data_IF_484517426937
#
_entry.id   IF_484517426937
#
_cell.length_a   1.000
_cell.length_b   1.000
_cell.length_c   1.000
_cell.angle_alpha   90.00
_cell.angle_beta   90.00
_cell.angle_gamma   90.00
#
_symmetry.space_group_name_H-M   'P 1'
#
loop_
_entity.id
_entity.type
_entity.pdbx_description
1 polymer ?
#
# COMPACT_ATOMS: atom_id res chain seq x y z
N UNK A 1 -10.52 -6.06 -9.85
CA UNK A 1 -10.14 -6.33 -8.61
C UNK A 1 -10.16 -7.37 -7.95
N UNK A 2 -9.38 -8.52 -8.31
CA UNK A 2 -8.55 -9.90 -8.06
C UNK A 2 -7.66 -10.36 -7.19
N UNK A 3 -6.93 -9.25 -6.63
CA UNK A 3 -5.66 -9.40 -6.03
C UNK A 3 -5.22 -9.63 -4.58
N UNK A 4 -6.01 -9.19 -3.87
CA UNK A 4 -5.97 -9.59 -2.61
C UNK A 4 -6.87 -10.95 -2.01
N UNK A 5 -7.39 -11.16 -2.62
CA UNK A 5 -7.99 -12.32 -2.08
C UNK A 5 -7.61 -13.72 -2.80
N UNK A 6 -6.33 -13.84 -3.23
CA UNK A 6 -5.93 -15.06 -3.89
C UNK A 6 -4.95 -15.34 -2.79
N UNK A 7 -3.93 -15.14 -1.98
CA UNK A 7 -3.74 -15.65 -0.74
C UNK A 7 -4.73 -16.50 0.02
N UNK A 8 -5.70 -15.62 0.36
CA UNK A 8 -6.73 -16.43 1.31
C UNK A 8 -7.64 -17.31 0.79
N UNK A 9 -7.64 -17.53 -0.70
CA UNK A 9 -8.36 -18.43 -1.12
C UNK A 9 -7.06 -20.21 -1.37
N UNK A 10 -6.03 -19.73 -1.05
CA UNK A 10 -5.13 -20.92 -1.60
C UNK A 10 -4.96 -21.87 0.23
N UNK A 11 -5.67 -21.46 1.32
CA UNK A 11 -5.61 -22.13 2.66
C UNK A 11 -7.25 -22.63 2.39
N UNK A 12 -8.00 -22.29 1.00
CA UNK A 12 -9.62 -22.75 1.13
C UNK A 12 -9.38 -24.09 -0.08
N UNK A 13 -8.43 -23.86 -1.09
CA UNK A 13 -8.81 -24.99 -2.54
C UNK A 13 -7.52 -26.08 -2.16
N UNK A 14 -7.19 -26.74 -1.33
CA UNK A 14 -6.87 -27.69 -1.58
C UNK A 14 -7.16 -28.88 -2.44
N UNK A 15 -6.93 -28.88 -3.73
CA UNK A 15 -7.20 -30.05 -4.98
C UNK A 15 -7.26 -29.85 -6.03
N UNK A 16 -5.98 -30.85 -6.56
CA UNK A 16 -5.07 -30.82 -7.95
C UNK A 16 -3.90 -30.56 -8.33
N UNK A 17 -2.85 -30.70 -7.87
CA UNK A 17 -2.10 -30.95 -8.45
C UNK A 17 -1.36 -30.13 -9.35
N UNK A 18 -0.17 -29.60 -9.51
CA UNK A 18 1.37 -29.56 -10.44
C UNK A 18 1.67 -28.96 -11.20
N UNK A 19 1.13 -28.78 -11.88
CA UNK A 19 0.94 -27.40 -13.48
C UNK A 19 0.89 -25.86 -13.03
N UNK A 20 -0.20 -26.03 -12.06
CA UNK A 20 -0.69 -24.47 -11.65
C UNK A 20 0.12 -23.28 -10.85
N UNK A 21 1.21 -24.19 -10.32
CA UNK A 21 2.29 -23.48 -9.47
C UNK A 21 3.45 -22.65 -10.26
N UNK A 22 3.65 -23.47 -11.44
CA UNK A 22 4.61 -22.56 -12.47
C UNK A 22 3.90 -21.53 -12.92
N UNK A 23 2.31 -21.63 -13.20
CA UNK A 23 1.92 -20.46 -13.42
C UNK A 23 1.38 -19.57 -12.77
N UNK A 24 0.95 -19.57 -11.48
CA UNK A 24 0.93 -18.88 -10.45
C UNK A 24 2.05 -17.64 -10.23
N UNK A 25 3.56 -18.57 -10.12
CA UNK A 25 4.57 -18.07 -9.54
C UNK A 25 5.05 -16.63 -10.78
N UNK A 26 4.94 -17.47 -11.99
CA UNK A 26 4.82 -16.15 -13.43
C UNK A 26 4.30 -15.21 -13.40
N UNK A 27 2.99 -15.32 -12.90
CA UNK A 27 1.68 -14.15 -12.95
C UNK A 27 2.08 -13.71 -11.82
N UNK A 28 2.94 -14.03 -10.51
CA UNK A 28 3.30 -13.36 -9.66
C UNK A 28 4.59 -12.58 -9.71
N UNK A 29 5.81 -12.76 -10.00
CA UNK A 29 6.53 -12.61 -10.63
C UNK A 29 6.26 -11.46 -11.63
N UNK A 30 5.30 -11.55 -12.28
CA UNK A 30 5.31 -10.74 -13.38
C UNK A 30 4.15 -9.48 -12.60
N UNK A 31 3.48 -9.49 -11.90
CA UNK A 31 2.40 -8.60 -10.99
C UNK A 31 3.76 -7.52 -9.93
N UNK A 32 4.54 -7.87 -9.63
CA UNK A 32 5.47 -8.10 -8.68
C UNK A 32 6.72 -6.87 -9.57
N UNK A 33 6.96 -7.78 -10.73
CA UNK A 33 8.20 -6.51 -11.55
C UNK A 33 7.35 -5.36 -12.49
N UNK A 34 5.80 -5.66 -12.53
CA UNK A 34 5.77 -4.25 -13.34
C UNK A 34 4.86 -3.53 -12.36
N UNK A 35 4.87 -3.67 -10.54
CA UNK A 35 4.35 -2.60 -10.06
C UNK A 35 5.60 -2.07 -9.01
N UNK A 36 6.36 -2.55 -9.20
CA UNK A 36 8.11 -2.44 -8.79
C UNK A 36 8.60 -1.28 -9.96
N UNK A 37 8.21 -1.39 -10.69
CA UNK A 37 8.58 -0.98 -12.28
C UNK A 37 8.08 0.30 -12.04
N UNK A 38 6.74 0.27 -11.91
CA UNK A 38 5.84 1.49 -12.10
C UNK A 38 6.06 2.66 -11.48
N UNK A 39 6.42 2.24 -9.79
CA UNK A 39 6.75 2.65 -8.67
C UNK A 39 8.07 3.63 -8.65
N UNK A 40 9.21 2.78 -9.45
CA UNK A 40 10.38 3.24 -9.79
C UNK A 40 10.68 4.26 -11.27
N UNK A 41 9.69 4.63 -12.04
CA UNK A 41 9.04 5.36 -12.79
C UNK A 41 8.25 6.75 -12.94
N UNK A 42 7.40 6.13 -11.66
CA UNK A 42 6.13 7.30 -11.55
C UNK A 42 6.41 8.31 -9.95
N UNK A 43 7.11 7.45 -8.90
CA UNK A 43 7.31 8.44 -7.77
C UNK A 43 8.43 9.01 -8.07
N UNK A 44 9.67 9.75 -8.70
CA UNK A 44 9.99 10.43 -8.59
C UNK A 44 9.34 11.67 -9.60
N UNK A 45 8.34 11.45 -10.26
CA UNK A 45 7.55 12.34 -11.18
C UNK A 45 6.83 13.26 -10.11
N UNK A 46 6.35 12.38 -8.62
CA UNK A 46 6.00 13.27 -8.08
C UNK A 46 6.91 13.78 -6.93
N UNK A 47 7.68 13.17 -5.85
CA UNK A 47 8.69 13.59 -5.63
C UNK A 47 10.00 13.62 -5.31
N UNK A 48 11.48 13.21 -6.12
CA UNK A 48 12.14 12.91 -6.37
C UNK A 48 12.60 12.53 -4.66
N UNK A 49 12.63 12.97 -4.09
CA UNK A 49 13.06 13.06 -2.45
C UNK A 49 12.44 11.97 -1.84
N UNK A 50 11.35 11.41 -2.63
CA UNK A 50 10.49 10.04 -1.77
C UNK A 50 11.45 8.32 -2.44
N UNK A 51 12.26 8.71 -3.51
CA UNK A 51 12.75 7.58 -3.36
C UNK A 51 13.85 7.26 -2.66
N UNK A 52 14.15 8.55 -1.82
CA UNK A 52 15.30 7.45 -1.08
C UNK A 52 14.19 6.75 0.44
N UNK A 53 13.05 6.99 0.59
CA UNK A 53 12.47 6.50 1.39
C UNK A 53 11.64 4.86 0.88
N UNK A 54 11.59 5.04 -0.39
CA UNK A 54 11.74 3.44 -1.42
C UNK A 54 12.78 2.52 -0.81
N UNK A 55 13.80 3.21 -1.29
CA UNK A 55 14.95 2.67 -1.38
C UNK A 55 15.36 2.06 -0.16
N UNK A 56 15.33 3.17 0.90
CA UNK A 56 15.92 2.66 2.43
C UNK A 56 14.55 1.65 2.98
N UNK A 57 13.37 1.16 2.68
CA UNK A 57 12.77 0.32 3.14
C UNK A 57 13.04 -1.43 2.85
N UNK A 58 13.50 -1.40 1.53
CA UNK A 58 13.95 -2.39 0.26
C UNK A 58 15.47 -2.97 1.28
N UNK A 59 16.12 -1.79 1.38
CA UNK A 59 17.70 -1.96 1.62
C UNK A 59 17.51 -2.39 3.38
N UNK A 60 17.07 -1.99 4.22
CA UNK A 60 16.80 -2.22 5.44
C UNK A 60 16.34 -3.91 5.21
N UNK A 61 15.18 -4.12 5.24
CA UNK A 61 14.71 -5.61 5.09
C UNK A 61 15.69 -6.52 4.56
N UNK A 62 16.48 -6.10 3.46
CA UNK A 62 17.79 -7.12 3.04
C UNK A 62 18.85 -7.51 3.58
N UNK A 63 19.41 -6.24 4.58
CA UNK A 63 20.24 -6.90 5.61
C UNK A 63 20.20 -7.29 6.87
N UNK A 64 18.78 -7.39 7.51
CA UNK A 64 18.57 -7.94 8.10
C UNK A 64 19.04 -7.76 9.34
N UNK A 65 19.63 -6.38 9.81
CA UNK A 65 20.00 -5.98 10.90
C UNK A 65 18.88 -5.59 11.94
N UNK A 66 19.82 -5.74 13.49
CA UNK A 66 18.62 -5.23 14.32
C UNK A 66 17.25 -4.49 14.20
N UNK A 67 16.33 -4.79 14.65
CA UNK A 67 14.83 -4.26 14.22
C UNK A 67 14.44 -3.71 12.90
N UNK A 68 15.38 -4.57 12.00
CA UNK A 68 14.96 -4.45 10.18
C UNK A 68 13.52 -4.11 10.07
N UNK A 69 12.62 -5.05 10.55
CA UNK A 69 11.23 -5.15 10.45
C UNK A 69 10.76 -3.95 11.02
N UNK A 70 10.50 -3.58 11.65
CA UNK A 70 10.77 -2.06 12.26
C UNK A 70 10.94 -1.17 11.30
N UNK A 71 12.02 -1.02 11.28
CA UNK A 71 12.59 0.35 10.54
C UNK A 71 11.88 0.12 9.00
N UNK A 72 12.37 -0.23 8.18
CA UNK A 72 11.64 -1.20 7.15
C UNK A 72 9.76 -0.59 7.26
N UNK A 73 9.48 -0.89 8.06
CA UNK A 73 7.46 -0.73 8.44
C UNK A 73 7.41 0.58 8.86
N UNK A 74 8.07 1.36 9.40
CA UNK A 74 8.63 2.83 9.30
C UNK A 74 8.63 3.83 8.31
N UNK A 75 9.70 2.91 7.61
CA UNK A 75 10.23 3.73 5.86
C UNK A 75 8.92 3.92 5.01
N UNK A 76 8.33 2.64 5.13
CA UNK A 76 7.05 2.75 4.35
C UNK A 76 5.93 3.07 4.53
N UNK A 77 5.49 2.94 6.39
CA UNK A 77 4.23 4.31 6.87
C UNK A 77 4.81 5.99 6.74
N UNK A 78 6.30 5.99 6.29
CA UNK A 78 6.29 7.56 6.21
C UNK A 78 5.86 7.81 4.46
N UNK A 79 6.69 7.11 3.55
CA UNK A 79 6.61 6.78 2.33
C UNK A 79 4.52 6.96 1.83
N UNK A 80 4.15 5.89 2.43
CA UNK A 80 2.61 5.83 2.11
C UNK A 80 2.22 7.18 2.62
N UNK A 81 2.33 8.02 4.08
CA UNK A 81 1.98 8.85 4.53
C UNK A 81 1.89 10.54 3.70
N UNK A 82 3.32 10.20 2.91
CA UNK A 82 3.83 11.59 2.31
C UNK A 82 3.72 11.50 0.86
N UNK A 83 3.22 10.30 0.71
CA UNK A 83 2.56 10.01 -0.99
C UNK A 83 0.95 10.93 -0.89
N UNK A 84 0.37 10.00 -0.21
CA UNK A 84 -1.09 10.41 0.20
C UNK A 84 -1.22 12.12 0.25
N UNK A 85 -0.29 12.32 1.03
CA UNK A 85 0.14 14.08 1.61
C UNK A 85 -0.14 14.64 -0.08
N UNK A 86 0.94 14.38 -0.15
CA UNK A 86 1.46 15.10 -2.02
C UNK A 86 -0.02 14.94 -3.15
N UNK A 87 -0.22 13.54 -2.70
CA UNK A 87 -1.25 13.36 -4.13
C UNK A 87 -2.61 13.92 -3.70
N UNK A 88 -3.24 14.25 -1.93
CA UNK A 88 -4.10 14.24 -2.01
C UNK A 88 -4.00 15.50 -0.81
N UNK A 89 -3.65 16.69 -1.07
CA UNK A 89 -3.36 17.85 0.13
C UNK A 89 -4.31 17.84 0.86
N UNK A 90 -4.36 18.21 2.08
CA UNK A 90 -5.55 18.38 2.71
C UNK A 90 -6.16 19.55 2.27
N UNK A 91 -4.82 20.86 2.11
CA UNK A 91 -5.76 22.13 1.82
C UNK A 91 -6.03 22.38 0.77
N UNK A 92 -6.17 21.65 -0.48
CA UNK A 92 -7.04 21.84 -1.44
C UNK A 92 -8.01 20.60 -1.68
N UNK A 93 -8.85 20.52 -0.95
CA UNK A 93 -9.83 19.20 -0.50
C UNK A 93 -10.72 20.21 0.40
N UNK A 94 -11.95 20.25 -0.28
CA UNK A 94 -13.29 21.07 0.23
C UNK A 94 -13.75 20.19 1.16
N UNK A 95 -13.69 20.54 2.53
CA UNK A 95 -14.43 19.88 3.70
C UNK A 95 -15.88 19.87 3.59
N UNK A 96 -16.60 20.59 3.09
CA UNK A 96 -18.27 20.47 2.59
C UNK A 96 -18.75 19.41 1.57
N UNK A 97 -17.66 19.06 0.53
CA UNK A 97 -17.59 17.89 -0.03
C UNK A 97 -17.19 16.42 0.26
N UNK A 98 -16.80 16.61 1.77
CA UNK A 98 -16.63 15.60 2.50
C UNK A 98 -17.89 14.93 3.42
N UNK A 99 -18.06 13.20 3.53
CA UNK A 99 -18.73 12.55 4.66
C UNK A 99 -19.01 13.17 5.91
N UNK A 100 -18.88 13.74 7.05
CA UNK A 100 -18.45 14.57 8.12
C UNK A 100 -17.45 13.41 9.15
N UNK A 101 -18.07 11.90 8.82
CA UNK A 101 -17.25 10.88 9.37
C UNK A 101 -15.99 11.36 9.19
N UNK A 102 -15.52 11.53 8.28
CA UNK A 102 -13.95 12.27 7.68
C UNK A 102 -13.26 13.43 7.44
N UNK A 103 -14.47 14.38 8.54
CA UNK A 103 -13.52 15.08 8.97
C UNK A 103 -13.86 15.45 10.73
N UNK A 104 -12.63 15.80 11.42
CA UNK A 104 -12.04 15.30 12.98
C UNK A 104 -11.96 16.79 13.53
N UNK A 105 -12.47 17.40 14.35
CA UNK A 105 -12.02 18.53 14.97
C UNK A 105 -11.70 19.84 14.01
N UNK A 106 -12.35 19.77 12.57
CA UNK A 106 -12.20 20.64 11.52
C UNK A 106 -10.95 20.29 11.11
N UNK A 107 -10.25 19.26 10.96
CA UNK A 107 -8.98 18.62 10.20
C UNK A 107 -9.59 17.29 9.03
N UNK A 108 -9.38 17.20 7.91
CA UNK A 108 -9.18 16.15 7.26
C UNK A 108 -8.51 15.01 7.65
N UNK A 109 -9.56 13.66 7.56
CA UNK A 109 -9.08 12.46 8.11
C UNK A 109 -8.12 11.97 6.67
N UNK A 110 -7.37 10.81 6.68
CA UNK A 110 -6.84 9.98 5.84
C UNK A 110 -8.12 9.47 4.80
N UNK A 111 -8.77 9.23 5.52
CA UNK A 111 -10.02 8.43 4.79
C UNK A 111 -10.86 9.71 3.88
N UNK A 112 -10.92 10.54 4.87
CA UNK A 112 -11.25 11.97 3.95
C UNK A 112 -10.03 12.33 2.41
N UNK A 113 -8.79 12.35 2.46
CA UNK A 113 -8.04 12.40 1.63
C UNK A 113 -8.40 11.53 0.58
N UNK A 114 -8.01 10.04 1.09
CA UNK A 114 -8.47 8.94 0.07
C UNK A 114 -9.71 9.08 -0.65
N UNK A 115 -11.04 9.27 0.17
CA UNK A 115 -12.27 9.71 -0.80
C UNK A 115 -12.32 10.62 -1.52
N UNK A 116 -11.70 11.41 -1.42
CA UNK A 116 -11.33 12.79 -3.06
C UNK A 116 -10.37 11.97 -3.74
N UNK A 117 -9.30 11.43 -3.44
CA UNK A 117 -8.72 11.13 -4.18
C UNK A 117 -9.27 9.69 -5.64
N UNK A 118 -10.25 9.28 -4.87
CA UNK A 118 -11.05 8.37 -5.19
C UNK A 118 -12.50 8.86 -6.52
N UNK A 119 -12.60 10.10 -6.22
CA UNK A 119 -13.80 10.45 -6.78
C UNK A 119 -13.89 10.93 -8.17
N UNK A 120 -12.79 10.46 -9.12
CA UNK A 120 -12.71 10.78 -10.73
C UNK A 120 -13.01 9.39 -10.89
N UNK A 121 -13.12 8.06 -10.32
CA UNK A 121 -13.40 7.19 -10.66
C UNK A 121 -14.86 6.92 -11.11
N UNK A 122 -14.86 6.61 -12.22
CA UNK A 122 -16.31 5.97 -13.30
C UNK A 122 -17.24 5.21 -12.17
N UNK A 123 -16.85 4.30 -11.77
CA UNK A 123 -17.61 3.09 -11.21
C UNK A 123 -17.53 3.41 -9.82
N UNK A 124 -18.81 4.05 -8.99
CA UNK A 124 -18.40 3.67 -7.59
C UNK A 124 -18.14 2.98 -6.76
N UNK A 125 -18.44 1.77 -7.03
CA UNK A 125 -18.50 0.61 -6.14
C UNK A 125 -17.19 0.15 -6.58
N UNK A 126 -16.28 0.18 -7.80
CA UNK A 126 -15.17 -0.09 -7.95
C UNK A 126 -14.21 1.31 -6.56
N UNK A 127 -14.79 2.25 -6.92
CA UNK A 127 -14.01 3.66 -5.62
C UNK A 127 -14.01 2.87 -4.38
N UNK A 128 -14.96 2.13 -4.31
CA UNK A 128 -15.47 1.84 -2.49
C UNK A 128 -14.28 0.96 -2.33
N UNK A 129 -14.10 -0.26 -3.72
CA UNK A 129 -12.99 -1.35 -3.08
C UNK A 129 -11.51 -0.31 -2.87
N UNK A 130 -10.99 0.35 -3.80
CA UNK A 130 -9.76 0.50 -3.69
C UNK A 130 -9.51 1.63 -2.81
N UNK A 131 -10.74 2.58 -2.12
CA UNK A 131 -10.65 3.34 -0.78
C UNK A 131 -10.64 1.99 0.70
N UNK A 132 -11.38 1.24 0.74
CA UNK A 132 -10.94 -0.04 1.50
C UNK A 132 -9.72 -0.42 1.70
N UNK A 133 -9.37 -1.15 0.22
CA UNK A 133 -7.76 -1.41 0.36
C UNK A 133 -6.37 -0.41 0.59
N UNK A 134 -6.88 0.45 0.50
CA UNK A 134 -6.20 1.75 0.69
C UNK A 134 -5.83 2.20 1.63
N UNK A 135 -7.10 1.83 2.87
CA UNK A 135 -7.16 2.52 4.30
C UNK A 135 -6.75 0.96 4.72
N UNK A 136 -6.69 -0.20 4.40
CA UNK A 136 -6.33 -1.43 4.97
C UNK A 136 -4.98 -1.54 4.92
N UNK A 137 -4.28 -1.15 3.65
CA UNK A 137 -3.00 -1.15 3.96
C UNK A 137 -2.09 -0.47 4.90
N UNK A 138 -2.56 0.83 4.95
CA UNK A 138 -2.18 2.08 5.52
C UNK A 138 -2.35 1.41 7.43
N UNK A 139 -3.83 1.18 7.74
CA UNK A 139 -3.76 0.52 8.44
C UNK A 139 -2.73 -0.92 8.60
N UNK A 140 -2.61 -1.41 8.60
CA UNK A 140 -1.43 -2.78 8.92
C UNK A 140 -0.38 -2.10 8.74
N UNK A 141 0.59 -1.44 7.67
CA UNK A 141 1.82 -0.92 8.36
C UNK A 141 1.89 -0.11 9.36
N UNK A 142 0.97 0.82 10.02
CA UNK A 142 0.56 1.53 11.10
C UNK A 142 1.24 0.22 11.96
N UNK A 143 0.27 -0.93 12.17
CA UNK A 143 0.08 -2.05 13.77
C UNK A 143 1.64 -2.51 13.45
N UNK A 144 1.91 -3.00 12.25
CA UNK A 144 3.30 -3.44 11.84
C UNK A 144 4.52 -3.08 12.61
N UNK A 145 4.15 -1.93 12.67
CA UNK A 145 5.26 -0.15 13.16
C UNK A 145 5.36 -0.54 14.78
N UNK A 146 4.71 -0.78 14.72
CA UNK A 146 3.72 -1.29 16.39
C UNK A 146 4.50 -2.68 17.05
N UNK A 147 3.90 -3.65 15.94
CA UNK A 147 3.96 -4.81 16.82
C UNK A 147 5.30 -5.50 16.51
N UNK A 148 6.29 -4.51 15.98
CA UNK A 148 7.66 -5.36 15.72
C UNK A 148 8.80 -4.78 17.59
N UNK A 149 7.62 -5.37 18.71
CA UNK A 149 8.36 -5.02 20.33
C UNK A 149 8.65 -6.09 20.50
N UNK A 150 8.61 -7.62 19.65
CA UNK A 150 8.30 -8.82 20.71
C UNK A 150 9.27 -10.06 19.71
N UNK A 151 10.51 -9.39 19.25
CA UNK A 151 10.96 -11.18 19.14
C UNK A 151 10.93 -11.22 17.41
N UNK A 152 12.24 -12.03 16.80
CA UNK A 152 12.07 -12.61 15.18
C UNK A 152 11.64 -13.52 15.26
N UNK A 153 10.35 -13.85 14.62
CA UNK A 153 9.65 -14.85 14.42
C UNK A 153 9.66 -15.11 13.02
N UNK A 154 9.03 -16.38 12.70
CA UNK A 154 8.52 -16.22 11.27
C UNK A 154 7.19 -15.82 11.07
N UNK A 155 6.74 -16.14 11.58
CA UNK A 155 5.01 -15.41 11.82
C UNK A 155 5.07 -13.78 11.63
N UNK A 156 6.47 -13.18 12.52
CA UNK A 156 6.56 -11.75 11.96
C UNK A 156 7.60 -11.86 10.41
N UNK A 157 8.28 -12.93 10.02
CA UNK A 157 8.88 -12.80 8.36
C UNK A 157 7.23 -12.80 7.23
N UNK A 158 6.73 -13.53 8.11
CA UNK A 158 5.28 -13.57 7.00
C UNK A 158 4.33 -12.81 7.04
N UNK A 159 3.98 -11.81 8.44
CA UNK A 159 3.06 -10.59 8.33
C UNK A 159 3.88 -9.49 7.42
N UNK A 160 5.21 -9.64 7.67
CA UNK A 160 6.01 -8.47 6.98
C UNK A 160 6.26 -8.91 5.82
N UNK A 161 6.22 -9.56 5.28
CA UNK A 161 6.25 -9.39 3.62
C UNK A 161 4.59 -9.59 3.02
N UNK A 162 3.55 -9.86 3.92
CA UNK A 162 2.18 -9.76 3.59
C UNK A 162 2.06 -8.14 3.18
N UNK A 163 2.21 -7.60 4.21
CA UNK A 163 2.31 -5.81 4.84
C UNK A 163 3.24 -5.31 3.45
N UNK A 164 4.71 -5.62 3.26
CA UNK A 164 5.62 -5.35 2.72
C UNK A 164 5.08 -5.31 1.07
N UNK A 165 4.19 -6.20 0.46
CA UNK A 165 3.05 -6.42 -1.07
C UNK A 165 2.28 -5.45 -1.01
N UNK A 166 1.55 -5.60 -0.25
CA UNK A 166 0.07 -4.49 0.51
C UNK A 166 0.27 -3.22 -0.03
N UNK A 167 1.97 -2.85 1.23
CA UNK A 167 1.95 -1.07 0.58
C UNK A 167 2.76 -1.00 -0.66
N UNK A 168 3.30 -1.68 -1.35
CA UNK A 168 3.56 -1.60 -2.66
C UNK A 168 2.51 -1.71 -3.56
N UNK A 169 1.32 -2.26 -3.64
CA UNK A 169 0.28 -2.19 -4.38
C UNK A 169 -0.35 -0.82 -3.54
N UNK A 170 -0.64 -0.54 -2.46
CA UNK A 170 -1.68 0.84 -2.35
C UNK A 170 -0.66 1.94 -2.39
N UNK A 171 0.74 1.83 -2.85
CA UNK A 171 1.39 3.01 -3.37
C UNK A 171 1.47 3.20 -4.72
N UNK A 172 1.18 1.93 -5.45
CA UNK A 172 0.59 2.19 -6.59
C UNK A 172 -0.59 2.62 -7.39
N UNK A 173 -1.80 2.51 -6.59
CA UNK A 173 -2.73 2.71 -6.71
C UNK A 173 -2.98 4.20 -6.39
N UNK A 174 -2.62 4.87 -5.60
CA UNK A 174 -2.13 6.39 -4.92
C UNK A 174 -1.36 6.81 -6.51
N UNK A 175 -0.51 6.63 -7.20
CA UNK A 175 0.44 6.99 -7.81
C UNK A 175 -0.85 7.09 -9.39
N UNK A 176 -1.33 6.32 -9.29
CA UNK A 176 -2.63 5.13 -10.50
C UNK A 176 -3.30 6.46 -10.50
N UNK A 177 -3.85 6.60 -9.30
CA UNK A 177 -5.11 7.73 -8.79
C UNK A 177 -4.81 9.10 -9.32
N UNK A 178 -3.57 9.62 -8.91
CA UNK A 178 -2.56 10.70 -8.87
C UNK A 178 -2.47 11.01 -10.42
N UNK A 179 -1.78 9.95 -11.31
CA UNK A 179 -1.92 9.98 -12.66
C UNK A 179 -2.92 10.43 -13.47
N UNK A 180 -4.39 9.71 -13.04
CA UNK A 180 -5.38 10.05 -13.32
C UNK A 180 -6.39 11.36 -13.78
N UNK A 181 -5.88 12.45 -12.52
CA UNK A 181 -6.14 13.33 -11.95
C UNK A 181 -5.26 14.86 -12.70
N UNK A 182 -4.47 14.80 -12.49
CA UNK A 182 -3.39 15.39 -13.38
C UNK A 182 -3.06 15.08 -15.07
#
# INVERSE_FOLDING_TARGET
MIFTQARFVRTVTTHEDVDDESAADEIWAGVQTHTLAYIEAVLPELNPKLMKSWAGAWDTAKRRGPDWARHSASSIRFLLIEVLTAVAPPDKIDKADLPKEFVKNGQIQRLGQIHWLCGPLQNRSYGKVVRADLDSAMTIVSAMNEAVHEDDSEELEEAFRTMAVRAAVALCNLLKLWKARN
#
